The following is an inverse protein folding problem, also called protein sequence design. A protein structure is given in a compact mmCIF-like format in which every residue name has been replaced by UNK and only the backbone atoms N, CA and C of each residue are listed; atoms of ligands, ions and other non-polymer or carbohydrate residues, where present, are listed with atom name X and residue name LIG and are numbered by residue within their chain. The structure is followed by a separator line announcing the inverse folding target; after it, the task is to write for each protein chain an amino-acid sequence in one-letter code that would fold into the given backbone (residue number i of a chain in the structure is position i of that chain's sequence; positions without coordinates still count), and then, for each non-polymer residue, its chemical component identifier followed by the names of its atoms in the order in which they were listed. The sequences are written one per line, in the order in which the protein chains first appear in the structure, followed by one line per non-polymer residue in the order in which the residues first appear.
data_IF_574749415873
#
_entry.id   IF_574749415873
#
_cell.length_a   1.000
_cell.length_b   1.000
_cell.length_c   1.000
_cell.angle_alpha   90.00
_cell.angle_beta   90.00
_cell.angle_gamma   90.00
#
_symmetry.space_group_name_H-M   'P 1'
#
loop_
_entity.id
_entity.type
_entity.pdbx_description
1 polymer ?
#
# COMPACT_ATOMS: atom_id res chain seq x y z
N UNK A 1 -1.31 -26.40 -7.00
CA UNK A 1 -1.17 -24.98 -7.63
C UNK A 1 0.38 -24.42 -7.69
N UNK A 2 1.12 -24.24 -8.72
CA UNK A 2 2.24 -23.80 -9.16
C UNK A 2 1.72 -21.95 -8.40
N UNK A 3 1.86 -21.57 -7.47
CA UNK A 3 2.21 -19.88 -7.71
C UNK A 3 3.07 -19.35 -8.31
N UNK A 4 2.29 -18.59 -8.82
CA UNK A 4 2.72 -17.77 -10.01
C UNK A 4 3.98 -17.05 -9.39
N UNK A 5 5.03 -17.06 -9.90
CA UNK A 5 6.70 -16.15 -9.22
C UNK A 5 5.76 -14.45 -9.25
N UNK A 6 6.31 -13.85 -8.43
CA UNK A 6 6.05 -12.28 -9.18
C UNK A 6 7.10 -12.14 -10.04
N UNK A 7 6.43 -10.50 -10.83
CA UNK A 7 7.55 -10.62 -12.09
C UNK A 7 8.06 -9.10 -11.09
N UNK A 8 9.55 -8.93 -11.12
CA UNK A 8 10.06 -7.93 -10.24
C UNK A 8 11.12 -7.29 -11.86
N UNK A 9 10.74 -5.81 -12.19
CA UNK A 9 11.68 -5.35 -13.03
C UNK A 9 13.62 -5.12 -12.54
N UNK A 10 14.00 -5.04 -13.09
CA UNK A 10 15.41 -5.01 -12.85
C UNK A 10 16.46 -3.92 -13.78
N UNK A 11 16.62 -3.37 -12.94
CA UNK A 11 17.79 -1.92 -13.58
C UNK A 11 19.03 -2.34 -13.20
N UNK A 12 20.34 -2.89 -13.93
CA UNK A 12 21.50 -3.29 -13.90
C UNK A 12 22.51 -3.62 -15.00
N UNK A 13 23.97 -3.17 -14.45
CA UNK A 13 24.51 -3.72 -15.59
C UNK A 13 24.14 -5.09 -15.99
N UNK A 14 24.72 -5.33 -17.59
CA UNK A 14 24.46 -6.44 -18.54
C UNK A 14 24.99 -7.55 -17.50
N UNK A 15 26.12 -7.74 -16.99
CA UNK A 15 27.18 -8.66 -16.29
C UNK A 15 25.94 -8.82 -15.01
N UNK A 16 25.60 -8.48 -14.47
CA UNK A 16 24.81 -8.46 -13.33
C UNK A 16 23.28 -9.11 -13.79
N UNK A 17 23.02 -8.63 -14.39
CA UNK A 17 21.81 -9.38 -15.29
C UNK A 17 21.59 -10.23 -15.85
N UNK A 18 22.97 -10.95 -16.52
CA UNK A 18 23.25 -11.99 -16.91
C UNK A 18 23.47 -13.13 -16.24
N UNK A 19 23.83 -12.87 -14.77
CA UNK A 19 24.54 -13.31 -13.72
C UNK A 19 23.20 -13.94 -12.72
N UNK A 20 22.12 -12.32 -12.98
CA UNK A 20 21.03 -13.16 -12.04
C UNK A 20 20.28 -13.56 -13.35
N UNK A 21 20.35 -13.65 -14.38
CA UNK A 21 19.05 -14.40 -15.53
C UNK A 21 19.59 -16.14 -15.23
N UNK A 22 20.60 -16.23 -15.05
CA UNK A 22 21.48 -17.46 -14.64
C UNK A 22 20.81 -18.29 -13.76
N UNK A 23 20.73 -17.76 -12.53
CA UNK A 23 20.07 -17.99 -11.11
C UNK A 23 18.42 -18.35 -11.30
N UNK A 24 18.13 -17.96 -12.38
CA UNK A 24 16.64 -18.06 -12.35
C UNK A 24 15.69 -19.01 -11.97
N UNK A 25 16.25 -20.13 -11.91
CA UNK A 25 15.39 -21.61 -10.83
C UNK A 25 15.31 -21.43 -10.09
N UNK A 26 16.15 -20.85 -8.85
CA UNK A 26 16.62 -20.56 -7.96
C UNK A 26 15.72 -19.30 -7.25
N UNK A 27 15.14 -18.73 -8.06
CA UNK A 27 14.50 -17.32 -8.08
C UNK A 27 12.78 -17.64 -7.87
N UNK A 28 12.65 -17.13 -6.37
CA UNK A 28 11.44 -17.30 -6.05
C UNK A 28 10.02 -15.97 -6.68
N UNK A 29 10.79 -14.80 -7.61
CA UNK A 29 10.46 -14.17 -8.64
C UNK A 29 11.26 -14.32 -9.69
N UNK A 30 10.04 -13.79 -10.96
CA UNK A 30 10.84 -13.24 -12.08
C UNK A 30 11.62 -12.29 -12.15
N UNK A 31 12.54 -11.91 -13.04
CA UNK A 31 13.86 -10.72 -13.78
C UNK A 31 12.92 -10.21 -15.01
N UNK A 32 12.50 -9.25 -14.93
CA UNK A 32 12.23 -8.32 -15.91
C UNK A 32 12.80 -7.57 -16.31
N UNK A 33 14.04 -7.94 -17.23
CA UNK A 33 15.27 -6.71 -17.29
C UNK A 33 14.70 -5.17 -18.17
N UNK A 34 14.95 -4.09 -17.45
CA UNK A 34 14.84 -2.60 -18.16
C UNK A 34 16.18 -2.20 -18.76
N UNK A 35 15.91 -2.42 -20.45
CA UNK A 35 16.72 -1.72 -21.36
C UNK A 35 16.43 -0.23 -21.64
N UNK A 36 15.50 0.36 -21.17
CA UNK A 36 15.23 1.66 -21.13
C UNK A 36 14.93 2.34 -20.10
N UNK A 37 15.14 2.69 -19.29
CA UNK A 37 14.56 3.62 -18.37
C UNK A 37 13.41 4.90 -18.14
N UNK A 38 13.23 4.97 -19.67
CA UNK A 38 12.04 5.54 -20.34
C UNK A 38 10.66 5.30 -20.56
N UNK A 39 10.66 3.50 -20.34
CA UNK A 39 9.43 2.60 -21.05
C UNK A 39 8.30 2.96 -20.59
N UNK A 40 7.76 3.02 -21.45
CA UNK A 40 6.25 3.46 -20.95
C UNK A 40 5.20 2.60 -20.79
N UNK A 41 5.85 1.44 -20.70
CA UNK A 41 4.74 0.12 -20.18
C UNK A 41 5.18 -0.37 -19.09
N UNK A 42 6.28 0.50 -18.16
CA UNK A 42 6.40 -0.45 -16.83
C UNK A 42 5.12 -0.51 -16.04
N UNK A 43 4.48 -0.96 -14.87
CA UNK A 43 3.15 -1.41 -14.58
C UNK A 43 3.75 -0.71 -13.16
N UNK A 44 3.26 0.41 -12.48
CA UNK A 44 3.35 1.01 -11.44
C UNK A 44 3.39 0.55 -10.27
N UNK A 45 2.05 -0.63 -10.12
CA UNK A 45 2.48 -1.62 -9.19
C UNK A 45 3.27 -3.20 -9.48
N UNK A 46 4.29 -2.94 -10.19
CA UNK A 46 5.49 -3.70 -10.12
C UNK A 46 7.23 -3.38 -9.19
N UNK A 47 7.44 -4.51 -8.63
CA UNK A 47 8.72 -4.08 -8.21
C UNK A 47 9.66 -3.63 -8.70
N UNK A 48 10.65 -2.74 -8.63
CA UNK A 48 12.27 -2.33 -9.09
C UNK A 48 13.21 -2.81 -8.40
N UNK A 49 13.78 -3.80 -9.03
CA UNK A 49 15.00 -3.91 -8.43
C UNK A 49 16.27 -3.05 -8.81
N UNK A 50 16.94 -2.43 -8.45
CA UNK A 50 18.14 -1.47 -9.10
C UNK A 50 19.17 -2.08 -8.56
N UNK A 51 20.55 -2.51 -9.66
CA UNK A 51 21.99 -2.48 -9.10
C UNK A 51 22.23 -0.91 -9.12
N UNK A 52 22.97 -0.81 -7.87
CA UNK A 52 23.45 0.37 -7.67
C UNK A 52 24.83 0.98 -8.63
N UNK A 53 25.77 -0.19 -8.64
CA UNK A 53 26.92 -0.21 -9.32
C UNK A 53 26.47 0.08 -10.76
N UNK A 54 25.47 0.35 -11.37
CA UNK A 54 25.09 0.29 -12.67
C UNK A 54 24.45 2.26 -13.11
N UNK A 55 24.93 2.60 -11.99
CA UNK A 55 23.81 4.05 -11.23
C UNK A 55 25.16 4.88 -11.30
N UNK A 56 26.03 5.11 -12.49
CA UNK A 56 27.59 5.53 -12.23
C UNK A 56 27.00 7.38 -12.74
N UNK A 57 25.76 7.56 -13.32
CA UNK A 57 25.64 8.55 -13.70
C UNK A 57 24.46 9.45 -13.06
N UNK A 58 24.70 10.99 -12.44
CA UNK A 58 23.34 11.74 -12.10
C UNK A 58 22.10 11.63 -12.98
N UNK A 59 22.41 11.33 -14.24
CA UNK A 59 21.06 11.29 -15.30
C UNK A 59 20.34 10.20 -14.93
N UNK A 60 21.05 8.99 -14.81
CA UNK A 60 20.96 7.66 -14.62
C UNK A 60 19.88 7.70 -13.35
N UNK A 61 20.75 8.47 -12.27
CA UNK A 61 19.53 8.47 -10.81
C UNK A 61 18.74 8.96 -10.94
N UNK A 62 18.61 10.60 -11.92
CA UNK A 62 17.12 11.23 -12.29
C UNK A 62 16.52 9.96 -12.62
N UNK A 63 16.87 9.93 -14.01
CA UNK A 63 15.78 8.49 -14.77
C UNK A 63 15.13 7.23 -13.65
N UNK A 64 15.99 6.85 -12.94
CA UNK A 64 15.43 5.86 -12.03
C UNK A 64 14.46 6.38 -11.03
N UNK A 65 14.66 7.91 -10.20
CA UNK A 65 13.88 8.61 -9.19
C UNK A 65 12.46 9.03 -10.21
N UNK A 66 12.43 8.97 -11.43
CA UNK A 66 11.11 9.09 -12.40
C UNK A 66 10.36 8.04 -12.54
N UNK A 67 10.89 6.95 -12.70
CA UNK A 67 10.13 5.56 -12.38
C UNK A 67 9.02 5.70 -11.49
N UNK A 68 8.07 5.59 -11.69
CA UNK A 68 6.89 5.25 -11.03
C UNK A 68 7.16 4.04 -11.11
N UNK A 69 7.46 3.59 -9.13
CA UNK A 69 7.28 2.16 -8.94
C UNK A 69 7.30 1.97 -7.51
N UNK A 70 6.17 1.30 -7.24
CA UNK A 70 5.03 1.16 -5.69
C UNK A 70 6.40 1.45 -4.86
N UNK A 71 7.32 0.10 -5.35
CA UNK A 71 8.38 -0.26 -4.42
C UNK A 71 9.78 -0.13 -5.10
N UNK A 72 11.10 0.52 -4.65
CA UNK A 72 12.35 0.77 -4.87
C UNK A 72 13.55 -0.34 -4.09
N UNK A 73 13.28 -1.31 -4.68
CA UNK A 73 14.95 -1.86 -3.92
C UNK A 73 16.09 -2.08 -4.62
N UNK A 74 16.92 -1.26 -3.98
CA UNK A 74 18.59 -1.42 -3.83
C UNK A 74 19.63 -2.44 -3.76
N UNK A 75 20.05 -3.20 -4.51
CA UNK A 75 21.41 -3.96 -4.63
C UNK A 75 22.43 -2.98 -4.43
N UNK A 76 23.10 -3.68 -3.64
CA UNK A 76 24.71 -2.59 -4.21
C UNK A 76 26.02 -3.37 -3.10
N UNK A 77 27.11 -3.32 -3.48
CA UNK A 77 28.49 -4.00 -3.30
C UNK A 77 29.56 -3.35 -2.43
N UNK A 78 28.29 -2.26 -1.98
CA UNK A 78 29.36 -1.34 -1.13
C UNK A 78 28.47 -0.33 0.07
N UNK A 79 29.07 0.27 0.81
CA UNK A 79 28.28 0.88 1.83
C UNK A 79 28.42 2.29 1.54
N UNK A 80 27.68 2.64 0.10
CA UNK A 80 27.48 3.84 -0.24
C UNK A 80 26.57 4.82 -0.10
N UNK A 81 26.79 6.19 -0.50
CA UNK A 81 25.10 6.91 -0.09
C UNK A 81 24.65 6.74 -0.61
N UNK A 82 23.59 6.67 -0.96
CA UNK A 82 22.67 6.41 -1.94
C UNK A 82 21.85 7.79 -1.73
N UNK A 83 21.67 8.72 -3.25
CA UNK A 83 21.24 9.81 -3.27
C UNK A 83 20.14 9.77 -4.38
N UNK A 84 18.79 8.78 -4.17
CA UNK A 84 17.77 8.57 -4.19
C UNK A 84 16.85 7.80 -3.56
N UNK A 85 15.80 7.93 -3.30
CA UNK A 85 14.39 7.70 -2.58
C UNK A 85 14.36 6.06 -2.79
N UNK A 86 14.49 5.23 -1.80
CA UNK A 86 14.75 3.49 -2.03
C UNK A 86 13.56 3.30 -0.72
N UNK A 87 12.97 1.58 -0.90
CA UNK A 87 12.15 1.68 0.37
C UNK A 87 13.31 0.38 0.63
N UNK A 88 14.03 -0.28 0.09
CA UNK A 88 15.27 -1.15 0.87
C UNK A 88 16.41 -0.81 0.16
N UNK A 89 17.35 -1.79 0.73
CA UNK A 89 19.40 -1.57 0.27
C UNK A 89 19.09 -2.88 1.05
N UNK A 90 19.68 -3.98 -0.32
CA UNK A 90 20.41 -5.32 -0.23
C UNK A 90 21.61 -5.35 -0.20
N UNK A 91 22.27 -5.67 0.98
CA UNK A 91 24.36 -5.57 0.90
C UNK A 91 24.36 -6.79 0.35
N UNK A 92 25.25 -7.03 -1.07
CA UNK A 92 26.00 -8.17 -1.33
C UNK A 92 27.47 -7.92 -0.58
N UNK A 93 28.13 -9.63 -0.25
CA UNK A 93 27.59 -10.38 -0.58
C UNK A 93 26.15 -11.27 -0.18
N UNK A 94 25.31 -11.69 -0.60
CA UNK A 94 24.10 -12.59 -0.47
C UNK A 94 23.82 -13.84 -0.76
N UNK A 95 23.29 -14.83 0.04
CA UNK A 95 23.09 -16.11 -0.46
C UNK A 95 21.62 -16.13 -1.29
N UNK A 96 21.08 -16.81 -2.53
CA UNK A 96 20.23 -16.79 -2.93
C UNK A 96 18.86 -17.16 -2.31
N UNK A 97 18.51 -17.84 -1.42
CA UNK A 97 17.42 -17.95 -0.11
C UNK A 97 17.88 -17.15 0.62
N UNK A 98 18.38 -16.14 1.05
CA UNK A 98 18.52 -15.10 1.61
C UNK A 98 17.84 -13.68 1.11
N UNK A 99 18.01 -13.45 -0.37
CA UNK A 99 17.51 -13.14 -0.96
C UNK A 99 16.11 -12.97 -1.82
N UNK A 100 16.33 -14.40 -2.08
CA UNK A 100 14.64 -14.55 -1.75
C UNK A 100 13.54 -13.84 -0.98
N UNK A 101 14.34 -14.61 0.43
CA UNK A 101 13.26 -13.96 1.33
C UNK A 101 12.94 -12.87 1.89
N UNK A 102 14.09 -11.50 1.39
CA UNK A 102 14.02 -10.60 1.69
C UNK A 102 13.18 -10.04 0.97
N UNK A 103 13.30 -10.19 -0.86
CA UNK A 103 12.08 -9.55 -1.92
C UNK A 103 11.20 -9.77 -1.42
N UNK A 104 11.03 -11.31 -0.88
CA UNK A 104 9.54 -11.76 -1.28
C UNK A 104 8.45 -10.76 0.41
N UNK A 105 9.60 -11.08 0.98
CA UNK A 105 9.10 -10.58 2.83
C UNK A 105 8.64 -9.08 2.08
N UNK A 106 9.13 -8.13 1.33
CA UNK A 106 9.10 -6.83 1.04
C UNK A 106 8.13 -6.48 0.01
N UNK A 107 7.61 -7.17 -0.98
CA UNK A 107 6.68 -7.26 -1.60
C UNK A 107 5.39 -7.48 -1.06
N UNK A 108 5.40 -8.44 -0.36
CA UNK A 108 4.36 -9.09 0.53
C UNK A 108 3.70 -7.96 1.69
N UNK A 109 4.95 -7.28 2.94
CA UNK A 109 4.83 -6.19 3.06
C UNK A 109 3.48 -4.93 2.69
N UNK A 110 4.60 -4.93 1.34
CA UNK A 110 3.91 -3.85 0.14
C UNK A 110 2.08 -4.05 -0.03
N UNK A 111 2.08 -5.06 -0.35
CA UNK A 111 1.03 -5.44 -0.84
C UNK A 111 -0.04 -5.78 0.14
N UNK A 112 0.42 -5.82 1.42
CA UNK A 112 -0.72 -5.78 2.67
C UNK A 112 -1.04 -4.52 3.19
N UNK A 113 -0.15 -3.54 2.92
CA UNK A 113 0.20 -1.84 3.36
C UNK A 113 -1.17 -1.33 2.83
N UNK A 114 -0.72 -1.73 1.32
CA UNK A 114 -1.75 -0.94 0.36
C UNK A 114 -2.85 -1.87 -0.11
N UNK A 115 -3.70 -3.04 0.55
CA UNK A 115 -4.90 -3.47 0.56
C UNK A 115 -5.55 -2.81 1.79
N UNK A 116 -4.52 -2.60 2.94
CA UNK A 116 -4.96 -1.95 4.41
C UNK A 116 -5.06 -0.81 4.06
N UNK A 117 -4.93 0.43 3.07
CA UNK A 117 -5.28 1.61 3.13
C UNK A 117 -5.95 2.13 2.08
N UNK A 118 -7.22 2.61 2.15
CA UNK A 118 -8.40 2.87 1.43
C UNK A 118 -7.73 4.71 1.90
N UNK A 119 -8.46 5.07 0.36
CA UNK A 119 -8.85 6.72 0.38
C UNK A 119 -9.97 6.95 0.22
N UNK A 120 -10.32 8.27 0.97
CA UNK A 120 -11.55 8.44 1.05
C UNK A 120 -11.72 10.24 1.25
N UNK A 121 -12.30 10.72 0.27
CA UNK A 121 -12.82 11.82 0.34
C UNK A 121 -11.76 13.17 0.70
N UNK A 122 -10.61 12.98 0.64
CA UNK A 122 -8.53 12.98 0.81
C UNK A 122 -8.18 12.29 2.11
N UNK A 123 -8.82 11.74 2.51
CA UNK A 123 -8.34 11.02 4.05
C UNK A 123 -8.01 9.80 3.30
N UNK A 124 -7.14 8.91 4.27
CA UNK A 124 -6.54 7.75 4.53
C UNK A 124 -6.70 7.29 5.70
N UNK A 125 -7.58 6.07 5.19
CA UNK A 125 -8.36 4.89 5.59
C UNK A 125 -6.92 3.96 6.08
N UNK A 126 -6.47 3.83 7.25
CA UNK A 126 -5.41 2.88 7.56
C UNK A 126 -5.71 1.94 8.34
N UNK A 127 -6.00 0.60 7.82
CA UNK A 127 -6.96 -0.36 8.86
C UNK A 127 -5.80 -0.81 9.63
N UNK A 128 -4.69 -1.08 9.18
CA UNK A 128 -3.80 -1.76 10.23
C UNK A 128 -3.27 -0.83 11.30
N UNK A 129 -3.17 0.51 11.46
CA UNK A 129 -2.54 1.27 12.19
C UNK A 129 -3.64 1.92 12.79
N UNK A 130 -5.19 1.61 12.52
CA UNK A 130 -6.47 1.65 13.13
C UNK A 130 -6.88 3.57 12.91
N UNK A 131 -6.08 3.75 12.01
CA UNK A 131 -6.23 5.44 12.09
C UNK A 131 -6.76 5.95 10.51
N UNK A 132 -7.49 7.06 10.98
CA UNK A 132 -8.15 7.82 9.52
C UNK A 132 -7.23 9.36 9.66
N UNK A 133 -6.29 8.98 8.89
CA UNK A 133 -5.33 10.38 8.03
C UNK A 133 -5.60 11.59 7.31
N UNK A 134 -5.65 12.51 7.49
CA UNK A 134 -5.39 13.81 6.55
C UNK A 134 -4.34 14.79 7.53
N UNK A 135 -3.33 14.69 5.56
CA UNK A 135 -2.12 16.10 5.52
C UNK A 135 -1.18 14.71 7.29
N UNK A 136 -0.98 16.04 8.14
CA UNK A 136 -0.02 15.88 9.15
C UNK A 136 -0.68 15.09 10.19
N UNK A 137 -2.04 15.46 10.67
CA UNK A 137 -2.88 14.63 11.84
C UNK A 137 -3.61 13.76 11.21
N UNK A 138 -3.90 13.27 12.75
CA UNK A 138 -4.58 11.49 12.37
C UNK A 138 -6.05 11.41 13.64
N UNK A 139 -6.92 10.62 13.40
CA UNK A 139 -7.80 10.13 14.69
C UNK A 139 -7.13 8.60 14.49
N UNK A 140 -7.62 7.71 15.83
CA UNK A 140 -7.60 6.56 16.48
C UNK A 140 -8.94 6.44 16.25
N UNK A 141 -9.04 4.81 15.26
CA UNK A 141 -10.45 4.12 15.19
C UNK A 141 -10.36 2.91 15.78
N UNK A 142 -11.75 2.79 15.94
CA UNK A 142 -11.83 1.49 16.86
C UNK A 142 -11.78 0.79 15.79
N UNK A 143 -12.30 -0.83 15.90
CA UNK A 143 -12.59 -2.01 14.99
C UNK A 143 -14.00 -1.77 14.32
N UNK A 144 -14.89 -1.26 15.50
CA UNK A 144 -16.12 -1.05 15.04
C UNK A 144 -16.42 0.11 13.82
N UNK A 145 -15.61 1.10 14.40
CA UNK A 145 -15.49 2.33 13.40
C UNK A 145 -14.96 2.28 11.92
N UNK A 146 -13.99 1.16 11.76
CA UNK A 146 -13.53 1.05 10.55
C UNK A 146 -14.60 -0.17 9.88
N UNK A 147 -14.87 -0.51 10.54
CA UNK A 147 -15.77 -1.65 9.72
C UNK A 147 -16.84 -0.69 9.46
N UNK A 148 -17.68 -0.03 9.91
CA UNK A 148 -18.40 0.98 9.47
C UNK A 148 -18.20 1.68 8.42
N UNK A 149 -16.96 2.51 8.16
CA UNK A 149 -16.15 3.05 7.10
C UNK A 149 -16.10 2.08 5.98
N UNK A 150 -16.09 1.05 6.15
CA UNK A 150 -15.63 0.54 5.19
C UNK A 150 -16.81 0.07 4.45
N UNK A 151 -18.12 -0.39 5.25
CA UNK A 151 -19.23 -0.47 4.73
C UNK A 151 -20.17 1.20 4.46
N UNK A 152 -19.56 1.95 4.63
CA UNK A 152 -20.44 3.54 4.00
C UNK A 152 -20.02 3.57 2.74
N UNK A 153 -18.75 3.20 2.37
CA UNK A 153 -17.64 3.09 1.55
C UNK A 153 -17.91 1.79 0.06
N UNK A 154 -18.35 0.96 0.89
CA UNK A 154 -18.61 0.09 -0.53
C UNK A 154 -20.06 0.12 -0.93
N UNK A 155 -20.95 1.28 -0.57
CA UNK A 155 -22.58 1.47 -1.01
C UNK A 155 -22.42 2.94 -1.71
N UNK A 156 -22.47 3.03 -2.97
CA UNK A 156 -23.19 4.13 -3.19
C UNK A 156 -24.25 4.89 -3.53
N UNK A 157 -25.14 4.44 -1.95
CA UNK A 157 -25.98 5.02 -1.40
C UNK A 157 -26.03 4.97 -0.07
N UNK A 158 -27.00 5.70 0.63
CA UNK A 158 -27.26 5.90 1.87
C UNK A 158 -27.71 4.67 2.58
N UNK A 159 -26.75 4.17 3.65
CA UNK A 159 -27.26 3.04 4.22
C UNK A 159 -28.27 3.16 5.14
N UNK A 160 -29.46 2.75 5.70
CA UNK A 160 -29.97 2.67 6.72
C UNK A 160 -29.53 1.83 7.61
N UNK A 161 -30.02 2.47 8.94
CA UNK A 161 -29.70 2.52 10.70
C UNK A 161 -29.65 0.83 10.75
N UNK A 162 -30.97 0.00 10.28
CA UNK A 162 -31.10 -1.20 10.48
C UNK A 162 -29.89 -2.36 9.87
N UNK A 163 -29.76 -1.96 8.51
CA UNK A 163 -28.58 -2.22 7.31
C UNK A 163 -27.49 -2.14 8.14
N UNK A 164 -26.82 -0.83 8.00
CA UNK A 164 -25.61 -0.35 9.49
C UNK A 164 -24.95 -1.94 10.56
N UNK A 165 -26.28 -1.76 11.31
CA UNK A 165 -26.48 -2.59 12.90
C UNK A 165 -26.26 -4.23 12.38
N UNK A 166 -26.81 -4.57 11.04
CA UNK A 166 -26.82 -5.95 10.76
C UNK A 166 -25.41 -6.55 10.37
N UNK A 167 -24.67 -5.53 9.23
CA UNK A 167 -23.68 -5.60 8.71
C UNK A 167 -22.25 -5.86 9.10
N UNK A 168 -22.42 -4.16 10.04
CA UNK A 168 -21.01 -4.03 11.51
C UNK A 168 -21.25 -4.69 12.84
N UNK A 169 -22.36 -4.96 12.91
CA UNK A 169 -22.35 -5.78 14.33
C UNK A 169 -23.21 -6.83 14.83
N UNK A 170 -23.74 -7.30 13.07
CA UNK A 170 -24.05 -8.72 12.89
C UNK A 170 -25.61 -8.95 14.40
N UNK A 171 -26.20 -8.26 14.15
CA UNK A 171 -27.45 -8.11 15.15
C UNK A 171 -28.53 -8.21 14.01
N UNK A 172 -29.76 -9.09 14.56
CA UNK A 172 -30.94 -9.25 14.49
C UNK A 172 -31.34 -7.97 13.83
N UNK A 173 -32.81 -7.78 12.56
CA UNK A 173 -32.93 -6.60 12.25
C UNK A 173 -34.04 -5.78 13.09
N UNK A 174 -34.48 -6.65 13.98
CA UNK A 174 -35.09 -5.87 15.09
C UNK A 174 -34.40 -5.31 16.72
N UNK A 175 -33.22 -5.23 16.27
CA UNK A 175 -32.20 -4.97 17.53
C UNK A 175 -32.28 -3.22 17.70
N UNK A 176 -32.12 -2.80 18.77
CA UNK A 176 -32.25 -1.38 18.73
C UNK A 176 -30.93 -0.35 18.21
N UNK A 177 -31.68 0.65 17.35
CA UNK A 177 -30.71 1.15 16.52
C UNK A 177 -29.85 2.13 17.02
N UNK A 178 -29.93 2.73 18.65
CA UNK A 178 -29.65 3.46 18.78
C UNK A 178 -27.77 3.08 19.36
N UNK A 179 -27.36 1.87 19.42
CA UNK A 179 -25.85 1.50 19.29
C UNK A 179 -25.52 2.47 18.09
N UNK A 180 -26.01 2.18 16.72
CA UNK A 180 -25.70 3.24 15.44
C UNK A 180 -25.10 4.69 15.51
N UNK A 181 -26.41 4.64 16.00
CA UNK A 181 -26.26 6.64 16.42
C UNK A 181 -25.43 6.74 17.39
N UNK A 182 -25.14 6.27 18.26
CA UNK A 182 -23.93 6.51 19.43
C UNK A 182 -22.95 6.58 18.74
N UNK A 183 -22.21 5.70 18.04
CA UNK A 183 -21.05 5.48 16.83
C UNK A 183 -20.89 6.12 16.21
N UNK A 184 -21.46 6.91 15.41
CA UNK A 184 -21.81 7.62 14.49
C UNK A 184 -21.43 9.09 15.14
N UNK A 185 -22.33 9.26 16.06
CA UNK A 185 -21.86 10.72 16.83
C UNK A 185 -20.59 10.46 17.32
N UNK A 186 -20.24 9.75 18.14
CA UNK A 186 -18.61 9.55 18.88
C UNK A 186 -17.79 10.11 17.48
N UNK A 187 -18.11 8.99 16.15
CA UNK A 187 -17.12 9.42 15.52
C UNK A 187 -17.34 10.26 14.70
N UNK A 188 -18.25 11.15 14.29
CA UNK A 188 -18.46 12.55 14.12
C UNK A 188 -17.70 13.56 15.23
N UNK A 189 -17.64 13.93 16.14
CA UNK A 189 -17.30 14.29 17.21
C UNK A 189 -15.52 13.70 16.92
N UNK A 190 -15.19 12.83 16.97
CA UNK A 190 -13.63 13.06 16.65
C UNK A 190 -12.82 13.40 15.76
N UNK A 191 -13.77 13.39 14.33
CA UNK A 191 -13.36 13.91 13.37
C UNK A 191 -13.40 15.64 13.21
N UNK A 192 -14.71 16.05 13.68
CA UNK A 192 -14.75 17.53 14.22
C UNK A 192 -13.53 18.36 14.57
N UNK A 193 -13.27 17.39 15.91
CA UNK A 193 -12.17 17.78 17.09
C UNK A 193 -10.77 18.05 16.52
N UNK A 194 -10.58 16.85 15.46
CA UNK A 194 -9.26 16.51 14.88
C UNK A 194 -9.35 17.69 13.44
N UNK A 195 -10.04 17.35 12.57
CA UNK A 195 -10.40 17.81 11.39
C UNK A 195 -10.97 19.25 10.60
N UNK A 196 -11.82 19.31 11.58
CA UNK A 196 -12.81 20.77 11.62
C UNK A 196 -13.86 20.11 10.27
N UNK A 197 -14.02 18.93 10.32
CA UNK A 197 -15.06 18.61 9.36
C UNK A 197 -16.25 18.07 9.34
N UNK A 198 -17.23 18.87 9.39
CA UNK A 198 -18.90 18.63 9.44
C UNK A 198 -19.55 17.54 8.80
N UNK A 199 -19.04 16.96 7.33
CA UNK A 199 -19.20 17.00 6.24
C UNK A 199 -19.14 15.39 5.91
N UNK A 200 -17.90 15.13 6.54
CA UNK A 200 -17.55 13.97 6.17
C UNK A 200 -18.24 12.73 6.36
N UNK A 201 -19.51 12.61 7.26
CA UNK A 201 -20.38 11.50 7.74
C UNK A 201 -21.27 12.37 7.79
N UNK A 202 -22.50 11.63 6.66
CA UNK A 202 -23.92 12.66 5.78
C UNK A 202 -24.64 11.91 6.36
N UNK A 203 -25.74 12.63 7.39
CA UNK A 203 -27.00 11.80 7.58
C UNK A 203 -28.03 12.77 6.52
N UNK A 204 -28.91 11.47 6.37
CA UNK A 204 -29.70 11.55 5.07
C UNK A 204 -31.07 10.96 5.68
N UNK A 205 -32.75 11.52 5.31
CA UNK A 205 -33.99 10.90 5.89
C UNK A 205 -33.42 9.00 5.91
N UNK A 206 -32.75 8.41 4.43
CA UNK A 206 -32.65 7.34 4.74
C UNK A 206 -31.71 6.56 5.36
N UNK A 207 -30.68 7.22 6.05
CA UNK A 207 -29.49 6.73 6.61
C UNK A 207 -28.35 7.49 6.61
N UNK A 208 -27.27 6.79 6.53
CA UNK A 208 -25.94 7.51 6.21
C UNK A 208 -25.13 7.26 5.23
N UNK A 209 -24.28 8.14 4.93
CA UNK A 209 -23.38 8.13 3.90
C UNK A 209 -22.20 8.61 4.07
N UNK A 210 -20.49 8.68 3.11
CA UNK A 210 -19.71 9.10 3.30
C UNK A 210 -19.69 9.86 1.77
#
# INVERSE_FOLDING_TARGET
MQKNKPDVYFIGSDDFINSMMELKEDLKFNIVPLKDYQDKGINENKPLLVELNSLKDTSKINQVNSLKSNLKIVISNSKSNINFKHDMLINLPLNISNLNKLILQKITSRIFNENSSVEIKGYLLDKNERKLKKNNSFIELTEKEIQLLETLLTKKKPISKKQILKEVWSYASDADTHTVETHIYRLRKKIMDEFQDEKFLISEKVGYSI
#
